data_IF_296122434717
#
_entry.id   IF_296122434717
#
_cell.length_a   1.000
_cell.length_b   1.000
_cell.length_c   1.000
_cell.angle_alpha   90.00
_cell.angle_beta   90.00
_cell.angle_gamma   90.00
#
_symmetry.space_group_name_H-M   'P 1'
#
loop_
_entity.id
_entity.type
_entity.pdbx_description
1 polymer ?
#
# COMPACT_ATOMS: atom_id res chain seq x y z
N UNK A 1 -3.87 15.36 -43.21
CA UNK A 1 -3.62 15.97 -42.57
C UNK A 1 -3.65 15.29 -41.43
N UNK A 2 -2.41 15.60 -40.30
CA UNK A 2 -2.66 14.47 -39.16
C UNK A 2 -2.14 15.77 -38.48
N UNK A 3 -2.75 16.91 -37.26
CA UNK A 3 -2.62 17.57 -36.17
C UNK A 3 -1.33 16.91 -35.38
N UNK A 4 -0.43 17.21 -35.67
CA UNK A 4 0.35 17.70 -34.86
C UNK A 4 0.22 18.03 -33.26
N UNK A 5 -0.10 17.25 -32.70
CA UNK A 5 -0.64 17.78 -31.11
C UNK A 5 0.75 17.79 -30.32
N UNK A 6 1.64 19.11 -30.50
CA UNK A 6 2.54 19.22 -29.38
C UNK A 6 1.97 19.34 -28.01
N UNK A 7 1.45 18.31 -27.64
CA UNK A 7 1.65 18.25 -26.49
C UNK A 7 2.62 19.12 -25.32
N UNK A 8 2.51 20.02 -24.98
CA UNK A 8 3.26 20.61 -23.67
C UNK A 8 3.51 19.55 -22.71
N UNK A 9 5.30 19.00 -22.95
CA UNK A 9 5.66 17.41 -22.12
C UNK A 9 5.44 17.97 -20.44
N UNK A 10 5.17 16.43 -19.95
CA UNK A 10 4.68 16.82 -18.67
C UNK A 10 5.39 17.82 -17.65
N UNK A 11 5.30 18.74 -16.69
CA UNK A 11 5.80 19.91 -15.88
C UNK A 11 6.63 18.71 -14.80
N UNK A 12 7.65 19.11 -14.23
CA UNK A 12 8.29 18.93 -13.12
C UNK A 12 7.48 19.34 -11.77
N UNK A 13 7.33 18.44 -11.13
CA UNK A 13 6.38 18.99 -9.45
C UNK A 13 7.40 20.40 -9.14
N UNK A 14 6.25 21.46 -8.81
CA UNK A 14 7.09 22.87 -8.17
C UNK A 14 8.36 22.40 -6.37
N UNK A 15 7.73 21.42 -6.46
CA UNK A 15 8.47 20.92 -4.69
C UNK A 15 8.63 19.34 -3.97
N UNK A 16 9.91 18.90 -4.52
CA UNK A 16 10.30 17.39 -3.93
C UNK A 16 10.70 17.83 -2.95
N UNK A 17 10.18 16.84 -1.62
CA UNK A 17 10.82 16.84 -0.50
C UNK A 17 12.08 15.92 -0.48
N UNK A 18 13.37 16.38 0.46
CA UNK A 18 14.75 16.11 0.25
C UNK A 18 14.83 14.41 -0.08
N UNK A 19 13.97 13.78 0.35
CA UNK A 19 14.44 12.61 0.10
C UNK A 19 13.99 11.86 -1.65
N UNK A 20 12.45 12.66 -1.92
CA UNK A 20 12.38 12.33 -3.38
C UNK A 20 13.25 13.47 -4.44
N UNK A 21 13.87 14.18 -4.01
CA UNK A 21 15.16 14.89 -4.63
C UNK A 21 16.49 13.96 -4.86
N UNK A 22 16.42 13.31 -3.37
CA UNK A 22 17.68 12.52 -3.69
C UNK A 22 17.67 11.21 -3.94
N UNK A 23 16.51 10.56 -4.22
CA UNK A 23 15.83 9.24 -4.99
C UNK A 23 16.07 9.24 -6.35
N UNK A 24 15.63 10.64 -6.82
CA UNK A 24 15.43 11.20 -8.28
C UNK A 24 17.17 11.25 -8.90
N UNK A 25 17.45 12.01 -8.14
CA UNK A 25 19.00 12.71 -8.35
C UNK A 25 19.75 10.94 -8.52
N UNK A 26 19.72 10.03 -7.77
CA UNK A 26 20.18 8.52 -7.66
C UNK A 26 19.71 7.81 -8.80
N UNK A 27 19.06 8.15 -9.22
CA UNK A 27 17.63 7.50 -10.22
C UNK A 27 18.60 7.86 -12.03
N UNK A 28 19.23 9.08 -11.69
CA UNK A 28 18.88 9.41 -13.01
C UNK A 28 20.71 9.71 -13.53
N UNK A 29 21.60 9.67 -12.15
CA UNK A 29 22.62 9.27 -12.26
C UNK A 29 23.46 7.85 -12.77
N UNK A 30 22.39 6.31 -12.51
CA UNK A 30 22.81 5.67 -12.67
C UNK A 30 21.39 5.16 -14.54
N UNK A 31 20.86 5.96 -14.38
CA UNK A 31 19.23 5.52 -15.41
C UNK A 31 19.12 4.17 -15.59
N UNK A 32 18.90 3.12 -14.58
CA UNK A 32 18.33 1.78 -14.74
C UNK A 32 17.44 1.63 -15.43
N UNK A 33 17.44 0.48 -15.79
CA UNK A 33 15.77 -0.35 -16.38
C UNK A 33 15.20 -0.65 -15.21
N UNK A 34 15.16 -1.78 -14.80
CA UNK A 34 14.86 -1.93 -13.39
C UNK A 34 15.39 -1.10 -11.97
N UNK A 35 14.24 -0.61 -11.36
CA UNK A 35 14.40 0.52 -9.90
C UNK A 35 12.99 0.23 -8.73
N UNK A 36 13.64 -0.16 -7.48
CA UNK A 36 12.75 -0.13 -6.81
C UNK A 36 12.96 0.60 -5.40
N UNK A 37 11.97 1.95 -5.20
CA UNK A 37 11.97 2.40 -3.72
C UNK A 37 11.34 1.56 -2.91
N UNK A 38 11.72 1.88 -1.44
CA UNK A 38 11.12 1.00 -0.36
C UNK A 38 10.72 2.58 0.11
N UNK A 39 9.77 3.09 0.05
CA UNK A 39 9.28 4.47 1.08
C UNK A 39 8.29 4.23 1.87
N UNK A 40 8.10 4.50 3.11
CA UNK A 40 6.70 4.81 3.92
C UNK A 40 5.80 5.33 3.31
N UNK A 41 4.38 4.53 4.01
CA UNK A 41 3.22 5.00 3.79
C UNK A 41 3.20 6.48 3.88
N UNK A 42 2.20 7.34 2.81
CA UNK A 42 2.19 9.22 3.28
C UNK A 42 3.59 9.30 3.20
N UNK A 43 4.81 8.92 2.57
CA UNK A 43 5.75 10.15 2.25
C UNK A 43 6.13 10.30 0.41
N UNK A 44 4.54 10.43 -0.17
CA UNK A 44 4.87 10.95 -1.39
C UNK A 44 5.34 9.96 -2.63
N UNK A 45 5.10 8.75 -2.49
CA UNK A 45 5.69 7.82 -3.78
C UNK A 45 5.27 7.93 -5.06
N UNK A 46 3.84 8.93 -4.64
CA UNK A 46 3.70 8.81 -6.61
C UNK A 46 3.94 10.11 -6.63
N UNK A 47 4.19 11.72 -6.16
CA UNK A 47 4.78 12.65 -6.64
C UNK A 47 6.47 12.35 -7.34
N UNK A 48 7.12 11.53 -6.22
CA UNK A 48 8.40 10.74 -6.50
C UNK A 48 8.51 10.50 -8.00
N UNK A 49 8.00 8.99 -8.47
CA UNK A 49 7.23 8.56 -9.55
C UNK A 49 7.15 9.30 -10.76
N UNK A 50 5.83 10.11 -10.59
CA UNK A 50 5.62 11.22 -11.68
C UNK A 50 6.82 12.04 -11.86
N UNK A 51 8.02 12.57 -11.39
CA UNK A 51 8.96 13.47 -11.43
C UNK A 51 9.94 12.75 -12.17
N UNK A 52 9.95 11.24 -11.83
CA UNK A 52 11.01 10.62 -12.99
C UNK A 52 10.36 10.64 -14.01
N UNK A 53 9.06 10.25 -14.59
CA UNK A 53 7.89 10.07 -15.37
C UNK A 53 8.87 11.47 -16.06
N UNK A 54 8.15 12.61 -15.59
CA UNK A 54 8.51 14.16 -16.10
C UNK A 54 10.15 14.08 -16.80
N UNK A 55 10.99 13.90 -16.18
CA UNK A 55 12.11 13.93 -16.56
C UNK A 55 12.67 13.05 -17.50
N UNK A 56 12.31 11.94 -17.53
CA UNK A 56 12.32 10.73 -19.12
C UNK A 56 11.63 11.30 -19.77
N UNK A 57 10.45 11.80 -20.20
CA UNK A 57 9.64 12.34 -21.07
C UNK A 57 11.04 13.88 -21.37
N UNK A 58 11.12 14.29 -20.56
CA UNK A 58 11.63 15.82 -21.63
C UNK A 58 12.90 15.34 -22.19
N UNK A 59 13.86 14.24 -21.21
CA UNK A 59 15.12 13.32 -21.97
C UNK A 59 14.49 12.58 -23.27
N UNK A 60 13.73 12.90 -23.31
CA UNK A 60 12.81 11.74 -24.47
C UNK A 60 13.48 10.22 -24.44
N UNK A 61 13.33 9.84 -23.34
CA UNK A 61 14.33 8.71 -22.88
C UNK A 61 12.21 7.64 -23.68
N UNK A 62 11.87 8.07 -22.82
CA UNK A 62 10.27 7.61 -23.03
C UNK A 62 9.07 8.47 -23.78
N UNK A 63 8.13 7.90 -24.22
CA UNK A 63 7.02 8.84 -24.49
C UNK A 63 6.28 7.89 -24.52
N UNK A 64 5.95 7.42 -23.35
CA UNK A 64 4.68 6.11 -22.58
C UNK A 64 4.98 6.46 -21.05
N UNK A 65 3.64 6.31 -20.68
CA UNK A 65 3.67 5.64 -19.15
C UNK A 65 2.49 4.83 -19.51
N UNK A 66 2.83 3.61 -18.27
CA UNK A 66 1.66 2.91 -18.02
C UNK A 66 2.11 2.49 -16.47
N UNK A 67 0.69 2.94 -15.62
CA UNK A 67 1.16 3.00 -14.38
C UNK A 67 0.13 1.68 -13.68
N UNK A 68 0.95 0.57 -13.00
CA UNK A 68 -0.04 -0.45 -12.63
C UNK A 68 -0.58 -0.32 -11.03
N UNK A 69 -1.59 -0.53 -10.40
CA UNK A 69 -1.67 -0.21 -9.27
C UNK A 69 -2.67 -1.47 -8.87
N UNK A 70 -2.56 -1.69 -7.29
CA UNK A 70 -4.01 -2.45 -6.77
C UNK A 70 -4.97 -2.59 -6.84
N UNK A 71 -5.97 -1.54 -7.09
CA UNK A 71 -7.14 -1.59 -7.30
C UNK A 71 -7.65 -0.33 -7.94
N UNK A 72 -8.84 -0.35 -8.16
CA UNK A 72 -9.75 0.15 -9.36
C UNK A 72 -9.85 2.14 -8.90
N UNK A 73 -9.78 2.02 -7.32
CA UNK A 73 -10.19 3.27 -6.68
C UNK A 73 -8.79 4.38 -6.87
N UNK A 74 -7.44 3.61 -6.98
CA UNK A 74 -6.38 3.86 -6.73
C UNK A 74 -5.90 4.88 -7.93
N UNK A 75 -6.63 3.97 -9.50
CA UNK A 75 -6.46 4.55 -10.56
C UNK A 75 -7.25 6.16 -11.04
N UNK A 76 -8.15 6.32 -10.31
CA UNK A 76 -8.56 7.65 -10.57
C UNK A 76 -7.33 8.68 -9.89
N UNK A 77 -7.03 8.56 -8.93
CA UNK A 77 -6.00 9.00 -8.28
C UNK A 77 -4.78 9.15 -8.36
N UNK A 78 -4.54 8.59 -9.17
CA UNK A 78 -3.36 8.33 -10.15
C UNK A 78 -3.49 9.23 -11.54
N UNK A 79 -4.84 9.29 -12.27
CA UNK A 79 -5.34 9.74 -13.01
C UNK A 79 -5.05 11.66 -13.05
N UNK A 80 -6.01 11.62 -11.50
CA UNK A 80 -6.01 13.37 -10.99
C UNK A 80 -4.21 13.79 -10.32
N UNK A 81 -3.20 12.88 -10.32
CA UNK A 81 -1.97 13.52 -9.65
C UNK A 81 -1.27 13.19 -10.91
N UNK A 82 -1.61 12.95 -11.61
CA UNK A 82 -0.80 13.09 -13.19
C UNK A 82 -1.21 14.16 -14.21
N UNK A 83 -2.27 14.44 -14.02
CA UNK A 83 -2.97 15.36 -14.84
C UNK A 83 -2.07 16.62 -14.11
N UNK A 84 -2.45 16.87 -12.50
CA UNK A 84 -1.42 18.04 -11.94
C UNK A 84 -0.35 18.08 -12.44
N UNK A 85 0.43 17.35 -13.04
CA UNK A 85 1.52 17.21 -13.72
C UNK A 85 1.82 17.69 -15.33
N UNK A 86 0.54 17.58 -15.99
CA UNK A 86 0.08 18.16 -17.12
C UNK A 86 0.82 16.64 -17.79
N UNK A 87 0.47 15.63 -17.49
CA UNK A 87 0.34 14.40 -17.92
C UNK A 87 -0.95 13.91 -18.06
N UNK A 88 -1.59 13.45 -19.36
CA UNK A 88 -2.75 12.79 -19.54
C UNK A 88 -2.98 11.47 -19.59
N UNK A 89 -2.84 10.65 -18.05
CA UNK A 89 -3.27 9.25 -18.16
C UNK A 89 -4.65 8.60 -18.56
N UNK A 90 -5.32 7.59 -18.84
CA UNK A 90 -6.56 7.47 -19.32
C UNK A 90 -6.91 6.38 -18.26
N UNK A 91 -7.93 6.22 -17.73
CA UNK A 91 -8.54 5.08 -17.49
C UNK A 91 -8.85 3.73 -18.54
N UNK A 92 -8.29 2.68 -18.20
CA UNK A 92 -8.77 1.77 -19.68
C UNK A 92 -8.77 0.87 -19.67
N UNK A 93 -9.74 0.24 -20.47
CA UNK A 93 -10.11 -1.39 -20.30
C UNK A 93 -9.80 -2.58 -21.01
N UNK A 94 -8.99 -3.60 -20.90
CA UNK A 94 -8.78 -4.64 -21.60
C UNK A 94 -9.55 -4.75 -23.16
N UNK A 95 -10.34 -3.84 -23.04
CA UNK A 95 -11.30 -4.39 -24.49
C UNK A 95 -10.79 -2.94 -25.43
N UNK A 96 -10.38 -1.93 -24.95
CA UNK A 96 -10.42 -0.16 -24.99
C UNK A 96 -8.84 -0.17 -25.94
N UNK A 97 -8.37 0.55 -27.29
CA UNK A 97 -7.31 0.92 -27.54
C UNK A 97 -6.91 1.99 -27.10
N UNK A 98 -6.13 2.54 -26.58
CA UNK A 98 -5.03 3.30 -26.23
C UNK A 98 -5.36 4.58 -27.23
N UNK A 99 -5.70 5.64 -26.60
CA UNK A 99 -6.02 7.06 -27.81
C UNK A 99 -4.55 8.05 -28.30
N UNK A 100 -4.51 8.20 -29.54
CA UNK A 100 -3.58 8.75 -29.55
C UNK A 100 -3.12 10.11 -29.18
N UNK A 101 -3.77 10.58 -28.86
CA UNK A 101 -3.96 11.64 -27.78
C UNK A 101 -3.45 11.80 -26.30
N UNK A 102 -3.46 10.74 -26.00
CA UNK A 102 -2.84 10.15 -24.49
C UNK A 102 -1.31 9.65 -24.18
N UNK A 103 -0.87 10.45 -22.82
CA UNK A 103 0.72 10.28 -22.41
C UNK A 103 0.61 8.40 -22.06
N UNK A 104 -0.46 8.06 -21.78
CA UNK A 104 -0.68 6.41 -21.55
C UNK A 104 -1.82 6.17 -20.85
N UNK A 105 -1.97 4.82 -19.74
CA UNK A 105 -2.75 4.56 -18.71
C UNK A 105 -2.59 4.20 -17.14
N UNK A 106 -3.42 3.43 -16.82
CA UNK A 106 -3.37 3.58 -15.30
C UNK A 106 -4.31 2.14 -15.80
N UNK A 107 -3.92 1.19 -14.84
CA UNK A 107 -4.49 -0.63 -15.08
C UNK A 107 -4.00 -1.08 -13.81
N UNK A 108 -5.08 -2.06 -13.32
CA UNK A 108 -4.50 -2.89 -12.34
C UNK A 108 -4.14 -4.31 -12.55
N UNK A 109 -3.44 -4.71 -11.67
CA UNK A 109 -2.52 -6.09 -11.58
C UNK A 109 -3.44 -7.29 -12.02
N UNK A 110 -5.17 -7.19 -11.35
CA UNK A 110 -5.90 -8.42 -12.16
C UNK A 110 -5.84 -7.63 -13.92
N UNK A 111 -6.51 -6.76 -14.25
CA UNK A 111 -6.57 -6.52 -15.80
C UNK A 111 -5.15 -6.89 -16.44
N UNK A 112 -3.80 -6.46 -15.93
CA UNK A 112 -2.62 -7.10 -16.34
C UNK A 112 -2.37 -8.75 -16.55
N UNK A 113 -2.74 -9.42 -15.40
CA UNK A 113 -3.19 -10.79 -15.72
C UNK A 113 -3.77 -11.25 -16.38
N UNK A 114 -5.02 -10.80 -16.99
CA UNK A 114 -6.14 -11.23 -17.75
C UNK A 114 -5.37 -11.46 -18.92
N UNK A 115 -4.90 -10.33 -19.67
CA UNK A 115 -4.58 -10.00 -21.02
C UNK A 115 -2.95 -9.71 -21.10
N UNK A 116 -1.67 -9.97 -20.59
CA UNK A 116 -0.29 -9.89 -20.35
C UNK A 116 0.05 -9.99 -21.91
N UNK A 117 -0.35 -10.32 -22.93
CA UNK A 117 0.02 -10.25 -24.21
C UNK A 117 -0.60 -8.45 -25.00
N UNK A 118 -1.79 -8.30 -24.45
CA UNK A 118 -2.14 -6.80 -24.90
C UNK A 118 -1.73 -6.07 -24.02
N UNK A 119 -0.99 -5.99 -22.74
CA UNK A 119 -0.03 -5.13 -22.30
C UNK A 119 1.19 -5.39 -22.83
N UNK A 120 1.80 -6.34 -23.53
CA UNK A 120 3.08 -6.48 -23.49
C UNK A 120 2.89 -5.39 -25.10
N UNK A 121 2.12 -5.54 -25.71
CA UNK A 121 1.76 -4.73 -26.63
C UNK A 121 1.68 -3.54 -26.33
N UNK A 122 1.07 -2.91 -25.63
CA UNK A 122 1.35 -1.56 -24.99
C UNK A 122 2.42 -1.08 -24.53
N UNK A 123 3.32 -1.72 -23.71
CA UNK A 123 4.42 -1.14 -23.64
C UNK A 123 5.19 -1.28 -24.54
N UNK A 124 5.84 -2.19 -25.69
CA UNK A 124 7.06 -2.16 -26.52
C UNK A 124 6.46 -1.30 -27.90
N UNK A 125 5.16 -1.45 -28.00
CA UNK A 125 5.50 -0.62 -29.39
C UNK A 125 5.45 0.97 -28.99
N UNK A 126 5.95 1.50 -27.92
CA UNK A 126 6.36 2.84 -27.51
C UNK A 126 7.52 2.52 -26.62
N UNK A 127 8.45 3.52 -26.50
CA UNK A 127 9.14 4.01 -25.30
C UNK A 127 8.68 4.25 -24.30
N UNK A 128 8.33 2.90 -23.20
CA UNK A 128 7.12 3.05 -22.29
C UNK A 128 8.06 3.09 -20.99
N UNK A 129 7.88 3.57 -19.76
CA UNK A 129 7.92 3.66 -18.54
C UNK A 129 7.02 3.26 -18.50
N UNK A 130 7.00 1.73 -17.15
CA UNK A 130 6.22 1.04 -16.25
C UNK A 130 6.35 1.41 -14.86
N UNK A 131 5.34 2.19 -13.88
CA UNK A 131 5.45 2.92 -12.84
C UNK A 131 4.14 1.36 -11.84
N UNK A 132 5.17 0.79 -11.30
CA UNK A 132 3.93 -0.48 -10.51
C UNK A 132 4.15 0.27 -8.85
N UNK A 133 3.01 0.33 -8.43
CA UNK A 133 2.54 1.19 -7.35
C UNK A 133 2.03 -0.38 -6.53
N UNK A 134 2.55 -0.06 -5.19
CA UNK A 134 2.50 -1.04 -4.25
C UNK A 134 3.25 -2.53 -4.83
N UNK A 135 4.49 -2.74 -5.32
CA UNK A 135 4.64 -3.83 -6.20
C UNK A 135 4.90 -5.00 -5.71
N UNK A 136 4.65 -5.17 -4.21
CA UNK A 136 4.46 -6.18 -3.73
C UNK A 136 3.04 -6.95 -3.73
N UNK A 137 1.65 -6.57 -4.71
CA UNK A 137 1.27 -6.78 -4.72
C UNK A 137 1.03 -7.79 -6.34
N UNK A 138 2.05 -7.54 -7.07
CA UNK A 138 2.19 -8.27 -8.32
C UNK A 138 2.06 -9.57 -7.93
N UNK A 139 2.51 -10.01 -6.92
CA UNK A 139 1.98 -11.71 -7.11
C UNK A 139 1.38 -12.23 -5.74
N UNK A 140 -0.03 -11.52 -5.93
CA UNK A 140 -1.12 -12.20 -4.80
C UNK A 140 -1.92 -13.56 -5.50
N UNK A 141 -1.97 -13.53 -6.73
CA UNK A 141 -2.84 -14.56 -7.36
C UNK A 141 -0.87 -15.11 -8.10
N UNK A 142 -1.00 -16.40 -7.96
CA UNK A 142 0.38 -17.14 -8.80
C UNK A 142 0.38 -16.92 -9.72
N UNK A 143 -0.76 -16.69 -10.90
CA UNK A 143 -0.99 -16.32 -11.97
C UNK A 143 -0.52 -15.04 -12.47
N UNK A 144 -0.25 -14.09 -11.08
CA UNK A 144 -0.10 -12.35 -10.95
C UNK A 144 1.63 -12.02 -12.07
N UNK A 145 2.20 -12.82 -10.86
CA UNK A 145 3.76 -12.46 -11.06
C UNK A 145 4.29 -12.60 -12.41
N UNK A 146 3.82 -14.03 -13.22
CA UNK A 146 4.01 -13.90 -14.33
C UNK A 146 3.59 -13.47 -15.57
N UNK A 147 2.17 -13.30 -15.44
CA UNK A 147 1.80 -12.46 -16.32
C UNK A 147 2.03 -10.91 -16.56
N UNK A 148 2.48 -10.38 -14.84
CA UNK A 148 3.30 -8.96 -15.11
C UNK A 148 4.23 -9.05 -15.78
N UNK A 149 5.52 -10.13 -15.37
CA UNK A 149 6.55 -10.24 -16.38
C UNK A 149 6.19 -10.31 -17.64
N UNK A 150 5.48 -10.99 -18.13
CA UNK A 150 5.05 -11.28 -19.43
C UNK A 150 5.23 -10.03 -19.94
N UNK A 151 4.02 -9.22 -19.90
CA UNK A 151 3.56 -7.72 -19.59
C UNK A 151 4.35 -6.66 -19.88
N UNK A 152 5.64 -6.69 -19.37
CA UNK A 152 6.57 -5.80 -19.27
C UNK A 152 7.57 -5.69 -19.10
N UNK A 153 8.27 -6.78 -19.39
CA UNK A 153 9.56 -7.44 -20.03
C UNK A 153 10.08 -6.70 -21.27
N UNK A 154 9.32 -6.10 -22.62
CA UNK A 154 10.03 -5.37 -23.24
C UNK A 154 9.64 -3.77 -22.77
N UNK A 155 9.34 -3.19 -21.52
CA UNK A 155 9.46 -1.96 -21.54
C UNK A 155 10.85 -1.23 -21.24
N UNK A 156 10.56 0.32 -21.44
CA UNK A 156 12.16 0.64 -21.42
C UNK A 156 13.11 0.95 -20.30
N UNK A 157 11.89 1.02 -19.36
CA UNK A 157 11.98 1.37 -17.97
C UNK A 157 10.87 0.97 -17.17
N UNK A 158 11.50 0.66 -16.06
CA UNK A 158 10.68 -0.08 -14.59
C UNK A 158 10.62 0.16 -13.80
N UNK A 159 9.99 1.24 -12.95
CA UNK A 159 9.95 1.84 -11.50
C UNK A 159 9.08 0.97 -10.52
N UNK A 160 9.57 -0.05 -9.61
CA UNK A 160 8.60 0.03 -8.69
C UNK A 160 9.03 0.96 -7.07
N UNK A 161 7.55 0.79 -6.95
CA UNK A 161 7.64 1.46 -5.69
C UNK A 161 6.50 0.65 -4.44
N UNK A 162 6.87 0.72 -3.42
CA UNK A 162 6.42 0.10 -2.31
C UNK A 162 6.96 0.40 -0.92
N UNK A 163 5.59 0.34 0.14
CA UNK A 163 6.00 0.72 1.75
C UNK A 163 6.47 -0.59 2.44
N UNK A 164 6.42 -2.01 1.73
CA UNK A 164 6.57 -3.08 2.50
C UNK A 164 7.36 -3.96 1.01
N UNK A 165 8.51 -4.04 1.08
CA UNK A 165 9.30 -4.46 0.17
C UNK A 165 9.46 -6.49 0.28
N UNK A 166 8.28 -6.88 0.88
CA UNK A 166 8.43 -8.16 1.14
C UNK A 166 6.97 -8.88 0.81
N UNK A 167 7.11 -10.32 0.70
CA UNK A 167 5.56 -10.87 0.85
C UNK A 167 5.60 -12.14 1.94
N UNK A 168 3.92 -12.07 2.23
CA UNK A 168 3.89 -13.37 3.61
C UNK A 168 3.83 -14.42 3.20
N UNK A 169 3.80 -14.72 1.59
CA UNK A 169 3.66 -16.01 1.14
C UNK A 169 5.44 -16.42 0.71
N UNK A 170 6.14 -16.05 0.89
CA UNK A 170 7.83 -16.10 0.94
C UNK A 170 8.10 -15.89 -0.84
N UNK A 171 6.68 -15.92 -1.88
CA UNK A 171 7.06 -15.86 -3.14
C UNK A 171 7.90 -14.37 -3.67
N UNK A 172 8.72 -14.30 -4.73
CA UNK A 172 9.31 -13.26 -5.57
C UNK A 172 8.56 -12.66 -6.13
N UNK A 173 8.71 -11.34 -5.54
CA UNK A 173 7.84 -9.99 -6.40
C UNK A 173 8.53 -9.94 -7.57
N UNK A 174 8.01 -9.60 -8.79
CA UNK A 174 8.20 -9.79 -10.15
C UNK A 174 9.23 -8.22 -10.36
N UNK A 175 10.23 -8.34 -11.00
CA UNK A 175 10.86 -7.28 -11.25
C UNK A 175 11.57 -7.03 -10.40
N UNK A 176 11.68 -7.19 -9.23
CA UNK A 176 12.62 -7.03 -8.30
C UNK A 176 13.90 -7.86 -7.61
N UNK A 177 14.93 -7.64 -7.15
CA UNK A 177 15.78 -7.73 -7.33
C UNK A 177 16.08 -8.26 -5.83
N UNK A 178 16.57 -9.69 -5.59
CA UNK A 178 16.94 -10.44 -4.48
C UNK A 178 18.26 -11.15 -4.14
N UNK A 179 18.98 -10.49 -2.80
CA UNK A 179 20.12 -11.48 -2.03
C UNK A 179 20.18 -12.29 -1.16
N UNK A 180 20.76 -13.20 -1.50
CA UNK A 180 20.84 -14.67 -0.20
C UNK A 180 21.54 -13.72 0.95
N UNK A 181 20.87 -13.58 1.79
CA UNK A 181 21.39 -13.23 2.94
C UNK A 181 21.52 -14.09 4.17
N UNK A 182 21.01 -15.64 4.35
CA UNK A 182 21.71 -16.57 5.25
C UNK A 182 20.77 -17.95 4.37
N UNK A 183 21.45 -18.98 4.99
CA UNK A 183 20.97 -20.89 4.45
C UNK A 183 19.82 -20.57 3.56
N UNK A 184 19.82 -19.82 2.30
CA UNK A 184 19.00 -20.22 1.32
C UNK A 184 17.54 -19.06 1.51
N UNK A 185 17.72 -18.12 2.50
CA UNK A 185 16.29 -16.98 2.48
C UNK A 185 17.33 -16.22 1.43
N UNK A 186 16.04 -15.28 0.68
CA UNK A 186 16.77 -14.09 0.32
C UNK A 186 15.92 -12.92 0.64
N UNK A 187 16.32 -11.88 0.63
CA UNK A 187 15.40 -10.77 1.03
C UNK A 187 15.91 -9.52 -0.73
N UNK A 188 14.43 -9.00 -0.55
CA UNK A 188 14.23 -7.80 -1.63
C UNK A 188 15.54 -6.88 -1.40
N UNK A 189 15.69 -6.41 -2.72
CA UNK A 189 17.11 -5.62 -2.78
C UNK A 189 16.20 -4.38 -2.92
N UNK A 190 16.13 -3.20 -2.13
CA UNK A 190 15.52 -1.61 -2.28
C UNK A 190 16.74 -0.97 -3.28
N UNK A 191 16.64 -0.27 -4.33
CA UNK A 191 17.91 0.70 -4.99
C UNK A 191 18.14 2.03 -3.75
N UNK A 192 16.73 2.57 -3.40
CA UNK A 192 16.58 3.66 -2.59
C UNK A 192 15.61 2.95 -1.44
N UNK A 193 15.69 3.29 -0.10
CA UNK A 193 14.84 3.13 0.99
C UNK A 193 14.95 4.67 1.51
N UNK A 194 13.44 5.02 1.93
CA UNK A 194 13.21 6.30 2.75
C UNK A 194 12.01 5.43 3.54
N UNK A 195 12.97 5.26 4.96
CA UNK A 195 11.86 3.99 6.07
C UNK A 195 11.37 4.91 7.14
N UNK A 196 10.20 4.13 7.95
CA UNK A 196 9.54 5.16 9.25
C UNK A 196 10.63 5.82 10.00
N UNK A 197 11.86 5.48 10.05
CA UNK A 197 12.87 6.61 11.09
C UNK A 197 13.02 7.72 10.28
N UNK A 198 13.76 7.66 9.15
CA UNK A 198 13.77 8.94 8.49
C UNK A 198 12.43 9.91 8.25
N UNK A 199 11.78 9.27 7.54
CA UNK A 199 10.17 10.03 7.59
C UNK A 199 9.28 10.54 8.88
N UNK A 200 10.07 9.54 10.13
CA UNK A 200 9.60 10.37 11.62
C UNK A 200 10.14 11.79 11.45
N UNK A 201 11.55 11.51 11.73
CA UNK A 201 12.92 12.42 11.65
C UNK A 201 12.48 13.89 10.98
N UNK A 202 12.34 13.46 9.41
CA UNK A 202 11.45 14.90 8.94
C UNK A 202 10.46 15.23 9.12
N UNK A 203 9.61 14.96 10.19
CA UNK A 203 8.39 15.13 10.72
C UNK A 203 7.45 14.63 9.45
N UNK A 204 7.57 13.71 8.34
CA UNK A 204 6.73 13.71 7.21
C UNK A 204 5.37 12.34 7.85
N UNK A 205 5.59 11.83 8.98
CA UNK A 205 4.92 10.70 9.05
C UNK A 205 5.00 11.27 10.71
N UNK A 206 3.70 10.78 11.63
CA UNK A 206 3.26 10.59 13.05
C UNK A 206 3.67 9.67 14.05
N UNK A 207 4.82 9.87 15.10
CA UNK A 207 5.16 8.82 15.54
C UNK A 207 3.71 7.08 16.09
N UNK A 208 4.29 6.66 15.92
CA UNK A 208 3.39 5.24 16.39
C UNK A 208 3.92 4.32 18.01
N UNK A 209 3.33 4.32 18.59
CA UNK A 209 2.98 3.91 20.00
C UNK A 209 2.24 2.76 19.78
N UNK A 210 2.73 1.63 19.90
CA UNK A 210 2.10 0.11 19.94
C UNK A 210 1.82 -0.14 21.75
N UNK A 211 0.67 -0.31 21.69
CA UNK A 211 0.08 -1.03 22.91
C UNK A 211 -0.06 -2.76 22.76
N UNK A 212 0.48 -3.36 23.55
CA UNK A 212 0.19 -4.74 23.24
C UNK A 212 -1.02 -4.99 24.46
N UNK A 213 -2.07 -5.94 23.92
CA UNK A 213 -2.88 -6.09 25.01
C UNK A 213 -2.80 -7.78 24.83
N UNK A 214 -2.41 -8.15 26.06
CA UNK A 214 -2.56 -10.08 26.49
C UNK A 214 -3.86 -10.61 26.99
N UNK A 215 -4.04 -11.68 26.86
CA UNK A 215 -5.40 -12.01 27.37
C UNK A 215 -5.53 -13.17 27.92
N UNK A 216 -6.15 -13.91 28.41
CA UNK A 216 -6.56 -15.34 28.76
C UNK A 216 -7.75 -15.43 27.33
N UNK A 217 -7.88 -16.30 26.91
CA UNK A 217 -9.07 -16.65 26.02
C UNK A 217 -9.38 -18.32 25.85
N UNK A 218 -10.63 -18.67 26.46
CA UNK A 218 -11.34 -19.74 26.98
C UNK A 218 -12.16 -20.24 25.89
N UNK A 219 -12.24 -21.52 25.14
CA UNK A 219 -12.86 -21.95 24.10
C UNK A 219 -13.24 -23.45 24.44
N UNK A 220 -14.48 -23.93 23.67
CA UNK A 220 -15.29 -25.55 23.90
C UNK A 220 -15.12 -25.77 22.54
N UNK A 221 -14.20 -26.70 22.47
CA UNK A 221 -14.23 -27.57 20.93
C UNK A 221 -15.62 -28.40 20.35
N UNK A 222 -15.38 -29.04 19.34
CA UNK A 222 -16.63 -29.78 18.95
C UNK A 222 -17.07 -31.17 19.77
N UNK A 223 -15.93 -31.15 20.16
CA UNK A 223 -16.13 -32.53 21.27
C UNK A 223 -16.48 -32.64 23.11
N UNK A 224 -16.85 -30.95 22.85
CA UNK A 224 -16.54 -30.67 24.21
C UNK A 224 -15.58 -30.28 25.28
N UNK A 225 -14.45 -30.57 25.27
CA UNK A 225 -13.36 -30.54 25.42
C UNK A 225 -13.04 -28.77 25.61
N UNK A 226 -12.86 -28.06 26.93
CA UNK A 226 -12.26 -27.13 27.30
C UNK A 226 -10.90 -26.71 27.00
N UNK A 227 -10.57 -25.69 26.24
CA UNK A 227 -9.06 -25.40 25.88
C UNK A 227 -9.05 -23.48 27.01
N UNK A 228 -7.70 -23.24 27.05
CA UNK A 228 -7.43 -22.47 27.63
C UNK A 228 -6.30 -22.04 26.92
N UNK A 229 -6.07 -20.22 26.59
CA UNK A 229 -4.54 -20.09 25.73
C UNK A 229 -4.25 -18.67 26.51
N UNK A 230 -3.06 -18.01 26.38
CA UNK A 230 -2.33 -17.29 26.77
C UNK A 230 -2.42 -16.20 25.13
N UNK A 231 -2.95 -15.43 24.71
CA UNK A 231 -3.03 -14.76 23.15
C UNK A 231 -1.56 -14.30 23.23
N UNK A 232 -0.73 -14.78 22.45
CA UNK A 232 0.37 -14.41 21.64
C UNK A 232 1.43 -15.00 22.40
N UNK A 233 1.17 -16.16 23.35
CA UNK A 233 2.25 -17.63 23.73
C UNK A 233 2.51 -17.94 22.51
N UNK A 234 3.91 -18.19 22.12
CA UNK A 234 4.77 -18.91 21.36
C UNK A 234 4.47 -20.08 21.26
N UNK A 235 4.36 -20.98 22.13
CA UNK A 235 4.31 -22.38 22.74
C UNK A 235 2.68 -23.19 22.23
N UNK A 236 1.76 -21.88 21.39
CA UNK A 236 0.38 -22.62 21.08
C UNK A 236 0.80 -23.12 19.62
N UNK A 237 0.30 -24.21 19.16
CA UNK A 237 0.29 -24.50 17.92
C UNK A 237 -0.80 -23.75 17.50
N UNK A 238 -0.48 -23.81 16.43
CA UNK A 238 -0.53 -22.57 14.79
C UNK A 238 -2.88 -22.43 15.08
N UNK A 239 -3.26 -23.98 14.68
CA UNK A 239 -4.70 -24.43 15.38
C UNK A 239 -5.58 -23.71 16.85
N UNK A 240 -4.60 -23.69 17.73
CA UNK A 240 -5.14 -23.18 18.78
C UNK A 240 -5.04 -21.79 18.75
N UNK A 241 -3.77 -21.28 18.29
CA UNK A 241 -3.88 -19.78 18.07
C UNK A 241 -4.57 -19.04 17.57
N UNK A 242 -5.30 -19.77 16.46
CA UNK A 242 -6.04 -19.16 15.46
C UNK A 242 -7.73 -19.22 16.44
N UNK A 243 -7.98 -19.87 16.67
CA UNK A 243 -9.02 -20.40 18.04
C UNK A 243 -8.94 -19.24 19.38
N UNK A 244 -7.60 -19.27 19.68
CA UNK A 244 -7.88 -18.20 20.76
C UNK A 244 -8.00 -16.71 20.27
N UNK A 245 -7.44 -16.61 19.35
CA UNK A 245 -8.04 -15.35 18.67
C UNK A 245 -9.03 -14.96 18.40
N UNK A 246 -10.06 -15.81 17.30
CA UNK A 246 -10.96 -16.04 17.46
C UNK A 246 -11.96 -15.80 18.19
N UNK A 247 -12.02 -16.75 19.28
CA UNK A 247 -12.71 -16.20 20.59
C UNK A 247 -12.70 -14.78 21.19
N UNK A 248 -11.26 -14.18 21.26
CA UNK A 248 -10.87 -12.71 21.97
C UNK A 248 -11.89 -12.31 21.10
N UNK A 249 -11.68 -12.01 19.66
CA UNK A 249 -11.89 -11.12 19.01
C UNK A 249 -13.86 -11.27 18.46
N UNK A 250 -14.44 -11.98 19.11
CA UNK A 250 -15.75 -12.32 19.25
C UNK A 250 -16.40 -11.15 19.93
N UNK A 251 -17.77 -10.55 19.09
CA UNK A 251 -18.15 -9.06 19.68
C UNK A 251 -19.42 -9.42 21.14
N UNK A 252 -18.95 -10.68 21.00
CA UNK A 252 -20.03 -11.15 22.51
C UNK A 252 -18.96 -11.45 23.25
N UNK A 253 -17.95 -11.76 23.17
CA UNK A 253 -16.58 -11.74 24.38
C UNK A 253 -16.22 -10.27 24.86
N UNK A 254 -15.69 -10.83 26.67
CA UNK A 254 -15.72 -9.36 27.08
C UNK A 254 -14.30 -8.86 26.24
N UNK A 255 -12.83 -9.70 25.71
CA UNK A 255 -11.88 -9.30 25.85
C UNK A 255 -11.80 -7.76 24.52
N UNK A 256 -12.53 -7.57 23.37
CA UNK A 256 -13.02 -6.54 22.44
C UNK A 256 -13.54 -5.44 23.35
N UNK A 257 -14.22 -5.81 24.21
CA UNK A 257 -15.02 -4.43 25.17
C UNK A 257 -13.93 -3.61 25.71
N UNK A 258 -12.77 -4.51 26.29
CA UNK A 258 -12.15 -4.19 27.50
C UNK A 258 -11.22 -3.18 26.29
N UNK A 259 -10.52 -3.81 25.44
CA UNK A 259 -10.07 -3.20 24.07
C UNK A 259 -10.22 -1.49 23.47
N UNK A 260 -11.84 -2.10 23.70
CA UNK A 260 -12.39 -0.99 23.00
C UNK A 260 -12.57 0.48 24.23
N UNK A 261 -13.06 -0.12 25.31
CA UNK A 261 -12.63 0.75 26.46
C UNK A 261 -11.60 1.67 26.35
N UNK A 262 -9.94 0.85 26.66
CA UNK A 262 -8.88 1.02 26.66
C UNK A 262 -8.60 2.27 25.45
N UNK A 263 -8.92 2.13 24.53
CA UNK A 263 -8.81 3.01 23.32
C UNK A 263 -9.55 4.03 23.43
N UNK A 264 -10.96 4.31 24.08
CA UNK A 264 -11.65 5.26 24.51
C UNK A 264 -11.04 6.10 25.43
N UNK A 265 -10.59 5.54 26.43
CA UNK A 265 -10.41 6.40 27.30
C UNK A 265 -8.78 6.92 27.15
N UNK A 266 -7.63 6.27 26.27
CA UNK A 266 -6.74 6.87 25.66
C UNK A 266 -7.09 8.03 24.71
N UNK A 267 -7.91 7.92 23.80
CA UNK A 267 -8.28 8.83 22.74
C UNK A 267 -9.21 10.16 23.77
N UNK A 268 -10.36 10.13 24.52
CA UNK A 268 -10.84 10.96 25.70
C UNK A 268 -9.54 12.06 26.28
N UNK A 269 -8.47 11.14 27.15
CA UNK A 269 -7.04 11.58 27.62
C UNK A 269 -6.43 12.49 26.26
N UNK A 270 -5.89 11.69 25.23
CA UNK A 270 -5.38 12.78 24.54
C UNK A 270 -6.59 13.99 23.84
N UNK A 271 -7.97 14.36 23.67
CA UNK A 271 -8.30 15.08 23.43
C UNK A 271 -8.58 16.51 24.80
N UNK A 272 -8.73 15.57 26.05
CA UNK A 272 -8.61 16.92 27.70
C UNK A 272 -7.58 17.04 27.27
N UNK A 273 -6.24 16.64 27.16
CA UNK A 273 -4.89 16.91 27.42
C UNK A 273 -4.63 18.50 25.97
N UNK A 274 -5.72 18.52 25.21
CA UNK A 274 -5.48 19.33 24.55
C UNK A 274 -4.11 18.81 23.68
N UNK A 275 -3.04 17.58 23.76
CA UNK A 275 -2.24 16.92 22.75
C UNK A 275 -2.89 16.61 21.32
N UNK A 276 -4.20 16.39 21.09
CA UNK A 276 -4.68 15.73 19.97
C UNK A 276 -5.95 15.88 20.25
N UNK A 277 -6.25 17.24 19.71
CA UNK A 277 -8.25 17.52 20.02
C UNK A 277 -8.63 17.12 19.22
N UNK A 278 -8.18 16.38 18.32
CA UNK A 278 -9.40 15.99 16.98
C UNK A 278 -8.67 14.36 17.02
N UNK A 279 -8.34 14.00 17.94
CA UNK A 279 -8.28 12.59 18.13
C UNK A 279 -9.41 11.26 17.74
N UNK A 280 -9.13 10.05 16.87
CA UNK A 280 -10.48 9.62 16.76
C UNK A 280 -9.70 7.90 17.00
N UNK A 281 -10.68 6.96 16.80
CA UNK A 281 -10.30 5.28 17.27
C UNK A 281 -10.81 5.18 15.92
N UNK A 282 -10.15 4.30 15.17
CA UNK A 282 -10.27 3.44 13.79
C UNK A 282 -9.79 1.52 14.50
N UNK A 283 -11.27 1.02 13.72
CA UNK A 283 -11.00 -0.35 14.83
C UNK A 283 -11.51 -1.33 13.73
N UNK A 284 -10.38 -1.85 12.58
CA UNK A 284 -10.60 -2.44 11.75
C UNK A 284 -11.05 -4.05 12.26
N UNK A 285 -11.96 -4.30 11.51
CA UNK A 285 -12.97 -5.48 11.67
C UNK A 285 -12.26 -6.97 10.55
N UNK A 286 -12.50 -8.04 10.70
CA UNK A 286 -12.16 -9.23 10.06
C UNK A 286 -13.67 -8.69 8.37
N UNK A 287 -14.50 -8.55 8.51
CA UNK A 287 -15.54 -8.30 7.72
C UNK A 287 -17.10 -7.72 7.95
N UNK A 288 -17.56 -7.37 6.99
CA UNK A 288 -18.35 -6.31 7.66
C UNK A 288 -19.91 -6.90 8.51
N UNK A 289 -19.90 -7.91 8.45
CA UNK A 289 -20.95 -8.01 10.31
C UNK A 289 -20.47 -8.01 11.14
N UNK A 290 -18.97 -8.25 11.41
CA UNK A 290 -18.32 -7.77 12.54
C UNK A 290 -18.47 -6.39 12.68
N UNK A 291 -17.99 -5.72 11.88
CA UNK A 291 -17.62 -4.63 12.05
C UNK A 291 -19.02 -3.51 12.73
N UNK A 292 -20.52 -4.44 11.46
CA UNK A 292 -21.71 -3.68 12.79
C UNK A 292 -21.76 -4.20 13.76
N UNK A 293 -21.80 -5.22 14.18
CA UNK A 293 -21.19 -6.07 15.81
C UNK A 293 -20.63 -4.72 16.20
N UNK A 294 -19.24 -4.73 16.23
CA UNK A 294 -18.28 -3.91 17.18
C UNK A 294 -18.61 -2.39 17.08
N UNK A 295 -19.16 -2.07 16.11
CA UNK A 295 -20.08 -0.50 16.34
C UNK A 295 -20.89 -0.86 17.46
N UNK A 296 -21.96 -1.56 17.42
CA UNK A 296 -23.19 -1.88 18.49
C UNK A 296 -22.19 -1.98 19.99
N UNK A 297 -21.20 -2.78 20.19
CA UNK A 297 -20.57 -2.66 21.31
C UNK A 297 -20.25 -1.26 21.70
N UNK A 298 -19.37 -0.74 20.72
CA UNK A 298 -18.93 0.85 20.74
C UNK A 298 -19.79 1.67 21.30
N UNK A 299 -20.73 1.90 20.72
CA UNK A 299 -22.49 2.73 21.00
C UNK A 299 -22.44 2.30 22.27
N UNK A 300 -22.53 0.80 22.92
CA UNK A 300 -23.01 0.61 24.46
C UNK A 300 -21.83 0.97 25.53
N UNK A 301 -20.98 1.09 25.09
CA UNK A 301 -19.59 2.23 26.05
C UNK A 301 -19.43 3.31 25.98
N UNK A 302 -20.02 3.59 24.95
CA UNK A 302 -20.27 5.46 24.86
C UNK A 302 -21.56 5.87 25.60
N UNK A 303 -22.60 5.31 25.70
CA UNK A 303 -23.40 5.19 26.70
C UNK A 303 -23.82 4.84 27.82
N UNK A 304 -23.06 4.14 28.35
CA UNK A 304 -22.42 3.68 29.86
C UNK A 304 -21.29 4.24 30.57
N UNK A 305 -20.40 5.33 29.36
CA UNK A 305 -19.08 5.82 30.05
C UNK A 305 -19.89 7.44 30.74
N UNK A 306 -19.88 7.88 32.05
CA UNK A 306 -20.20 8.64 32.19
C UNK A 306 -20.13 10.11 31.61
N UNK A 307 -21.04 10.76 31.38
CA UNK A 307 -20.76 12.02 30.46
C UNK A 307 -19.19 13.11 31.09
N UNK A 308 -18.63 14.03 30.54
CA UNK A 308 -17.28 14.77 31.26
C UNK A 308 -18.34 16.13 32.10
N UNK A 309 -19.51 16.26 31.64
CA UNK A 309 -20.66 16.77 32.53
C UNK A 309 -20.85 16.03 33.83
N UNK A 310 -21.04 14.99 34.45
CA UNK A 310 -21.20 14.53 35.63
C UNK A 310 -19.88 14.54 36.66
N UNK A 311 -18.62 14.66 36.17
CA UNK A 311 -17.76 14.92 36.77
C UNK A 311 -17.80 16.24 37.57
N UNK A 312 -18.86 16.81 38.65
CA UNK A 312 -18.38 18.10 38.87
C UNK A 312 -17.94 17.76 40.36
#
# INVERSE_FOLDING_TARGET
>A
MASRFTAQGPRMPMRLRTWQREALDSYLATSPRDWLVCATPGAGKTTFTLAVAAHLWQDHVINRVIVVCPTDHLRSQWIAAARGLGLHLRDTTNAEALPPDCHGCVVTYAQVAQKPALHAARATNMRTLVIFDEIHHAGDVMSWGSGVIEAFSGAVRRLGVTGTPFRSDEARIAHVRYEEVSDGAFESVADYTYGYGDALRDGVVRPVTFATYTGRSTWTDAVGETHTAILGDSELTKAHEEMAWRTALDSDGEWIAHVMAAAWARVSQLRESGTIPHAKVLIPASNQKVAKEYAEVWRCLLYTSPSPRDRG
#
